data_IF_776075055204
#
_entry.id   IF_776075055204
#
_cell.length_a   1.000
_cell.length_b   1.000
_cell.length_c   1.000
_cell.angle_alpha   90.00
_cell.angle_beta   90.00
_cell.angle_gamma   90.00
#
_symmetry.space_group_name_H-M   'P 1'
#
loop_
_entity.id
_entity.type
_entity.pdbx_description
1 polymer ?
#
# COMPACT_ATOMS: atom_id res chain seq x y z
N UNK A 1 -24.12 -7.58 3.07
CA UNK A 1 -22.99 -8.43 3.07
C UNK A 1 -23.21 -9.49 4.26
N UNK A 2 -22.98 -8.65 5.26
CA UNK A 2 -23.13 -9.52 6.95
C UNK A 2 -24.83 -9.94 6.98
N UNK A 3 -26.16 -8.98 6.89
CA UNK A 3 -27.18 -9.70 6.36
C UNK A 3 -27.31 -10.93 5.55
N UNK A 4 -27.12 -11.29 4.68
CA UNK A 4 -27.57 -11.63 3.86
C UNK A 4 -26.17 -13.30 4.26
N UNK A 5 -25.58 -13.17 4.52
CA UNK A 5 -24.52 -14.25 5.28
C UNK A 5 -25.46 -14.95 6.72
N UNK A 6 -26.15 -14.05 7.79
CA UNK A 6 -26.31 -14.28 9.06
C UNK A 6 -27.61 -14.55 8.89
N UNK A 7 -28.57 -14.01 7.61
CA UNK A 7 -30.23 -14.32 7.79
C UNK A 7 -30.35 -15.41 6.44
N UNK A 8 -29.37 -16.13 5.55
CA UNK A 8 -29.15 -16.74 4.82
C UNK A 8 -30.19 -16.30 3.65
N UNK A 9 -29.85 -14.76 3.26
CA UNK A 9 -30.83 -14.48 2.20
C UNK A 9 -29.62 -14.08 1.20
N UNK A 10 -29.92 -14.64 -0.45
CA UNK A 10 -28.63 -14.72 -1.18
C UNK A 10 -28.54 -13.55 -1.66
N UNK A 11 -30.03 -12.65 -2.21
CA UNK A 11 -30.32 -11.30 -2.59
C UNK A 11 -28.91 -10.26 -2.22
N UNK A 12 -28.71 -10.38 -0.80
CA UNK A 12 -28.35 -9.31 -0.21
C UNK A 12 -26.47 -9.37 -0.03
N UNK A 13 -25.96 -10.93 -0.24
CA UNK A 13 -24.90 -11.30 -0.48
C UNK A 13 -24.39 -11.00 -1.98
N UNK A 14 -25.55 -11.05 -2.97
CA UNK A 14 -25.26 -10.55 -4.27
C UNK A 14 -24.89 -9.69 -4.56
N UNK A 15 -25.97 -8.78 -4.19
CA UNK A 15 -25.96 -7.26 -4.33
C UNK A 15 -24.81 -6.67 -3.57
N UNK A 16 -24.15 -7.20 -2.68
CA UNK A 16 -23.24 -6.43 -2.17
C UNK A 16 -21.99 -6.57 -2.72
N UNK A 17 -21.83 -7.20 -3.75
CA UNK A 17 -20.12 -7.48 -5.01
C UNK A 17 -20.40 -6.08 -5.67
N UNK A 18 -21.68 -6.00 -6.30
CA UNK A 18 -21.07 -4.48 -7.06
C UNK A 18 -21.26 -3.37 -5.89
N UNK A 19 -21.71 -3.37 -4.73
CA UNK A 19 -21.49 -2.23 -4.12
C UNK A 19 -20.89 -2.30 -3.79
N UNK A 20 -19.30 -3.43 -3.55
CA UNK A 20 -18.01 -3.22 -3.12
C UNK A 20 -17.05 -2.89 -4.56
N UNK A 21 -17.24 -3.16 -5.24
CA UNK A 21 -16.69 -2.49 -6.39
C UNK A 21 -16.91 -0.97 -6.77
N UNK A 22 -18.04 -0.67 -6.57
CA UNK A 22 -18.55 0.82 -6.52
C UNK A 22 -17.61 1.66 -5.81
N UNK A 23 -18.01 1.18 -4.17
CA UNK A 23 -17.32 1.79 -2.88
C UNK A 23 -15.72 1.93 -3.76
N UNK A 24 -15.23 1.06 -3.89
CA UNK A 24 -13.45 1.20 -4.51
C UNK A 24 -13.42 1.72 -5.01
N UNK A 25 -14.28 2.25 -6.39
CA UNK A 25 -14.05 3.61 -7.39
C UNK A 25 -14.07 4.82 -6.83
N UNK A 26 -15.23 4.68 -5.92
CA UNK A 26 -15.53 5.85 -5.38
C UNK A 26 -14.31 6.25 -4.48
N UNK A 27 -14.02 5.48 -4.10
CA UNK A 27 -12.71 5.74 -2.98
C UNK A 27 -11.45 6.32 -3.64
N UNK A 28 -11.03 5.19 -5.00
CA UNK A 28 -10.21 5.71 -5.64
C UNK A 28 -10.04 7.26 -6.23
N UNK A 29 -11.66 7.78 -6.57
CA UNK A 29 -12.01 9.23 -7.00
C UNK A 29 -11.93 10.01 -5.84
N UNK A 30 -12.50 9.85 -4.32
CA UNK A 30 -11.84 10.71 -3.34
C UNK A 30 -9.96 10.70 -3.24
N UNK A 31 -9.65 9.93 -3.22
CA UNK A 31 -7.72 10.10 -3.52
C UNK A 31 -7.41 10.85 -4.34
N UNK A 32 -8.18 10.72 -5.69
CA UNK A 32 -7.58 11.81 -6.84
C UNK A 32 -7.76 13.28 -6.39
N UNK A 33 -9.47 13.35 -6.09
CA UNK A 33 -10.08 14.70 -5.78
C UNK A 33 -8.87 15.44 -4.72
N UNK A 34 -8.86 14.00 -3.56
CA UNK A 34 -8.56 14.92 -2.37
C UNK A 34 -6.41 15.40 -2.36
N UNK A 35 -6.04 14.43 -2.83
CA UNK A 35 -4.71 14.51 -2.96
C UNK A 35 -4.00 14.97 -4.41
N UNK A 36 -4.95 15.29 -5.75
CA UNK A 36 -3.74 15.82 -6.66
C UNK A 36 -4.55 16.90 -6.87
N UNK A 37 -5.46 17.30 -6.69
CA UNK A 37 -6.18 18.34 -7.33
C UNK A 37 -5.77 19.55 -6.34
N UNK A 38 -4.77 19.46 -5.03
CA UNK A 38 -3.86 20.41 -4.31
C UNK A 38 -2.73 21.00 -4.90
N UNK A 39 -2.15 20.49 -5.94
CA UNK A 39 -1.17 20.75 -6.77
C UNK A 39 -1.51 21.55 -7.78
N UNK A 40 -2.82 21.57 -7.86
CA UNK A 40 -3.03 22.60 -8.91
C UNK A 40 -3.95 23.74 -8.94
N UNK A 41 -4.48 24.69 -7.23
CA UNK A 41 -4.84 25.41 -6.81
C UNK A 41 -4.02 26.36 -6.14
N UNK A 42 -2.58 25.82 -5.63
CA UNK A 42 -2.17 27.20 -4.84
C UNK A 42 -2.78 27.64 -3.62
N UNK A 43 -4.39 27.23 -3.10
CA UNK A 43 -4.79 27.79 -2.19
C UNK A 43 -4.75 26.30 -0.97
N UNK A 44 -3.76 26.42 -0.49
CA UNK A 44 -3.81 26.08 1.34
C UNK A 44 -5.23 26.36 2.12
N UNK A 45 -6.31 25.93 1.96
CA UNK A 45 -6.99 26.07 2.42
C UNK A 45 -7.03 25.20 3.53
N UNK A 46 -6.69 25.56 4.86
CA UNK A 46 -6.77 24.69 6.09
C UNK A 46 -5.74 23.34 6.08
N UNK A 47 -4.59 23.44 6.81
CA UNK A 47 -3.86 22.62 6.69
C UNK A 47 -3.87 21.04 6.93
N UNK A 48 -3.94 20.46 6.28
CA UNK A 48 -4.46 19.15 6.13
C UNK A 48 -3.28 17.98 7.17
N UNK A 49 -3.62 18.00 7.99
CA UNK A 49 -2.77 17.36 9.41
C UNK A 49 -2.71 15.58 8.50
N UNK A 50 -1.39 15.54 8.56
CA UNK A 50 -1.47 13.85 7.93
C UNK A 50 -1.74 13.23 8.91
N UNK A 51 -2.73 11.81 8.33
CA UNK A 51 -3.29 10.81 9.47
C UNK A 51 -4.34 11.52 10.45
N UNK A 52 -4.66 12.58 10.40
CA UNK A 52 -5.84 13.35 10.88
C UNK A 52 -6.92 14.04 10.19
N UNK A 53 -7.14 13.79 8.62
CA UNK A 53 -7.46 14.77 7.73
C UNK A 53 -9.01 13.51 7.61
N UNK A 54 -10.04 14.09 7.18
CA UNK A 54 -11.00 13.39 6.83
C UNK A 54 -10.84 12.20 5.46
N UNK A 55 -10.33 12.75 4.83
CA UNK A 55 -9.91 11.28 3.86
C UNK A 55 -9.26 10.24 3.98
N UNK A 56 -8.40 10.15 4.92
CA UNK A 56 -7.47 9.20 5.49
C UNK A 56 -8.77 8.58 6.83
N UNK A 57 -9.48 9.57 7.19
CA UNK A 57 -10.38 8.51 8.74
C UNK A 57 -11.50 7.66 7.41
N UNK A 58 -11.75 8.06 6.31
CA UNK A 58 -12.85 7.65 5.70
C UNK A 58 -12.48 6.68 5.04
N UNK A 59 -11.08 6.45 4.29
CA UNK A 59 -10.24 5.75 3.71
C UNK A 59 -10.13 4.20 4.86
N UNK A 60 -9.40 4.50 5.88
CA UNK A 60 -9.57 3.59 6.94
C UNK A 60 -10.64 2.97 7.54
N UNK A 61 -11.77 3.89 7.34
CA UNK A 61 -12.86 3.19 7.78
C UNK A 61 -13.22 1.94 6.14
N UNK A 62 -12.99 2.47 5.02
CA UNK A 62 -13.13 1.56 3.91
C UNK A 62 -12.84 0.28 3.98
N UNK A 63 -11.24 0.62 4.62
CA UNK A 63 -10.12 -0.60 4.80
C UNK A 63 -11.04 -1.82 6.04
N UNK A 64 -11.37 -1.40 7.25
CA UNK A 64 -12.23 -1.82 8.02
C UNK A 64 -13.54 -2.44 7.90
N UNK A 65 -14.06 -1.97 6.75
CA UNK A 65 -15.28 -2.13 6.15
C UNK A 65 -15.30 -3.54 5.10
N UNK A 66 -14.03 -3.39 4.19
CA UNK A 66 -13.54 -4.31 3.31
C UNK A 66 -12.55 -5.69 3.58
N UNK A 67 -12.09 -4.87 4.73
CA UNK A 67 -11.65 -6.39 5.81
C UNK A 67 -12.60 -6.75 6.72
N UNK A 68 -13.52 -6.89 7.25
CA UNK A 68 -14.64 -7.20 7.62
C UNK A 68 -15.07 -8.00 6.87
N UNK A 69 -15.69 -7.51 5.43
CA UNK A 69 -16.48 -8.38 4.66
C UNK A 69 -15.62 -9.39 3.92
N UNK A 70 -14.31 -9.47 4.12
CA UNK A 70 -13.03 -10.11 3.47
C UNK A 70 -13.28 -11.62 4.79
N UNK A 71 -13.07 -11.34 6.11
CA UNK A 71 -13.40 -12.18 7.24
C UNK A 71 -14.56 -12.91 6.88
N UNK A 72 -15.20 -11.89 7.14
CA UNK A 72 -16.82 -12.95 6.90
C UNK A 72 -16.80 -13.63 5.70
N UNK A 73 -16.22 -13.45 4.51
CA UNK A 73 -16.40 -14.33 3.37
C UNK A 73 -15.74 -15.67 3.80
N UNK A 74 -14.77 -15.80 4.17
CA UNK A 74 -14.07 -17.01 4.25
C UNK A 74 -14.54 -17.58 5.83
N UNK A 75 -15.30 -17.01 6.52
CA UNK A 75 -15.74 -17.28 7.76
C UNK A 75 -16.60 -18.77 7.20
N UNK A 76 -16.05 -19.90 8.42
CA UNK A 76 -17.10 -21.52 8.07
C UNK A 76 -18.58 -21.38 9.07
N UNK A 77 -18.61 -20.05 10.06
CA UNK A 77 -19.50 -20.10 10.84
C UNK A 77 -20.59 -19.61 10.69
N UNK A 78 -21.01 -19.44 9.16
CA UNK A 78 -21.97 -19.31 8.31
C UNK A 78 -22.50 -19.80 7.19
N UNK A 79 -23.39 -20.65 7.34
CA UNK A 79 -23.52 -21.44 6.10
C UNK A 79 -23.61 -20.55 4.41
N UNK A 80 -23.35 -21.03 3.34
CA UNK A 80 -23.33 -19.95 2.04
C UNK A 80 -25.02 -20.04 1.33
N UNK A 81 -25.18 -18.74 1.78
CA UNK A 81 -26.61 -18.69 0.90
C UNK A 81 -26.85 -19.32 -0.65
N UNK A 82 -26.10 -19.24 -1.55
CA UNK A 82 -26.24 -19.88 -2.56
C UNK A 82 -24.86 -20.72 -2.90
N UNK A 83 -25.11 -21.69 -3.73
CA UNK A 83 -24.15 -22.23 -4.60
C UNK A 83 -23.70 -21.61 -5.22
N UNK A 84 -22.75 -20.85 -5.56
CA UNK A 84 -22.12 -20.78 -6.78
C UNK A 84 -20.90 -21.37 -7.39
N UNK A 85 -21.37 -21.33 -8.73
CA UNK A 85 -19.86 -22.31 -9.49
C UNK A 85 -18.68 -21.93 -8.61
N UNK A 86 -17.76 -23.32 -8.85
CA UNK A 86 -16.34 -23.00 -7.75
C UNK A 86 -15.50 -22.24 -8.42
N UNK A 87 -15.49 -22.13 -9.66
CA UNK A 87 -14.71 -20.77 -10.47
C UNK A 87 -15.08 -19.55 -10.20
N UNK A 88 -16.49 -19.17 -9.95
CA UNK A 88 -17.38 -17.85 -9.51
C UNK A 88 -16.62 -17.95 -8.28
N UNK A 89 -16.36 -18.93 -6.97
CA UNK A 89 -16.22 -18.37 -6.09
C UNK A 89 -15.16 -17.72 -5.80
N UNK A 90 -14.13 -18.15 -6.54
CA UNK A 90 -12.30 -18.57 -6.26
C UNK A 90 -12.45 -16.69 -6.68
N UNK A 91 -13.13 -16.79 -8.09
CA UNK A 91 -12.65 -15.36 -8.62
C UNK A 91 -13.20 -14.00 -7.44
N UNK A 92 -14.09 -14.35 -6.70
CA UNK A 92 -15.08 -13.54 -6.17
C UNK A 92 -14.06 -13.18 -5.07
N UNK A 93 -13.47 -14.49 -4.45
CA UNK A 93 -12.66 -14.35 -3.26
C UNK A 93 -11.62 -13.73 -3.51
N UNK A 94 -10.93 -13.76 -4.54
CA UNK A 94 -9.71 -13.44 -5.12
C UNK A 94 -9.63 -11.83 -5.20
N UNK A 95 -10.72 -11.72 -5.92
CA UNK A 95 -11.64 -10.31 -5.93
C UNK A 95 -11.58 -9.05 -4.72
N UNK A 96 -12.12 -9.73 -3.60
CA UNK A 96 -12.55 -9.46 -2.14
C UNK A 96 -11.32 -9.23 -1.77
N UNK A 97 -10.44 -10.15 -1.55
CA UNK A 97 -9.17 -10.12 -1.21
C UNK A 97 -8.00 -8.74 -1.72
N UNK A 98 -8.12 -8.92 -2.96
CA UNK A 98 -7.20 -8.59 -4.01
C UNK A 98 -7.20 -6.77 -3.49
N UNK A 99 -9.17 -6.32 -3.83
CA UNK A 99 -9.38 -4.93 -3.13
C UNK A 99 -9.11 -4.64 -1.70
N UNK A 100 -9.10 -5.57 -0.87
CA UNK A 100 -8.88 -5.21 0.35
C UNK A 100 -7.43 -4.90 0.31
N UNK A 101 -6.52 -5.27 -0.46
CA UNK A 101 -5.18 -5.24 0.31
C UNK A 101 -4.70 -4.07 -0.73
N UNK A 102 -5.12 -3.39 -1.68
CA UNK A 102 -5.06 -2.35 -2.52
C UNK A 102 -5.41 -1.04 -1.64
N UNK A 103 -6.63 -1.42 -1.15
CA UNK A 103 -7.64 -0.48 -0.49
C UNK A 103 -6.37 0.27 0.73
N UNK A 104 -6.02 -1.21 1.65
CA UNK A 104 -5.06 -0.89 2.57
C UNK A 104 -4.00 -0.07 2.60
N UNK A 105 -2.88 -0.94 1.13
CA UNK A 105 -1.94 -0.47 0.64
C UNK A 105 -2.16 1.23 0.47
N UNK A 106 -2.76 1.83 -0.58
CA UNK A 106 -3.68 2.76 -1.04
C UNK A 106 -3.56 3.82 0.16
N UNK A 107 -4.09 3.32 1.11
CA UNK A 107 -5.01 4.49 2.35
C UNK A 107 -3.24 5.16 2.84
N UNK A 108 -2.40 4.19 3.13
CA UNK A 108 -1.32 5.13 3.59
C UNK A 108 -0.22 5.16 2.52
N UNK A 109 -0.20 4.79 1.33
CA UNK A 109 0.37 5.12 -0.05
C UNK A 109 0.19 6.61 -0.17
N UNK A 110 -1.40 7.30 -0.08
CA UNK A 110 -1.47 8.14 -0.48
C UNK A 110 -1.18 9.34 0.33
N UNK A 111 -1.61 9.06 1.91
CA UNK A 111 -0.94 10.05 2.85
C UNK A 111 0.24 10.10 3.13
N UNK A 112 1.37 9.25 2.87
CA UNK A 112 2.77 9.32 2.70
C UNK A 112 2.95 10.11 1.47
N UNK A 113 2.45 10.12 0.44
CA UNK A 113 2.67 11.07 -0.35
C UNK A 113 2.33 12.48 -0.59
N UNK A 114 1.42 12.49 0.20
CA UNK A 114 0.18 13.91 0.62
C UNK A 114 1.42 14.66 1.48
N UNK A 115 2.10 13.75 2.91
CA UNK A 115 2.64 14.45 3.31
C UNK A 115 4.32 15.10 2.13
N UNK A 116 4.39 14.75 2.18
CA UNK A 116 5.46 15.42 1.19
C UNK A 116 5.51 16.65 0.27
N UNK A 117 4.32 16.14 -0.12
CA UNK A 117 3.67 17.03 -1.26
C UNK A 117 3.47 18.50 -0.65
N UNK A 118 2.91 18.09 0.66
CA UNK A 118 2.68 19.37 1.69
C UNK A 118 3.75 20.28 2.08
N UNK A 119 4.91 19.21 2.15
CA UNK A 119 6.31 20.19 2.79
C UNK A 119 6.63 20.68 1.36
N UNK A 120 6.75 20.40 0.30
CA UNK A 120 7.14 20.75 -1.11
C UNK A 120 6.45 22.29 -1.33
N UNK A 121 5.45 22.70 -0.81
CA UNK A 121 4.40 23.73 -1.32
C UNK A 121 4.63 24.17 -0.11
N UNK A 122 5.02 23.99 0.92
CA UNK A 122 5.17 25.10 2.57
C UNK A 122 6.56 25.70 2.57
N UNK A 123 7.54 24.65 1.31
CA UNK A 123 9.05 25.86 1.58
C UNK A 123 9.12 26.72 0.71
N UNK A 124 9.47 28.14 1.19
CA UNK A 124 9.82 29.11 0.54
C UNK A 124 10.64 29.21 -0.18
N UNK A 125 11.74 27.98 -0.71
CA UNK A 125 12.63 27.95 -1.48
C UNK A 125 12.46 26.30 -2.15
N UNK A 126 12.49 26.36 -3.65
CA UNK A 126 12.31 25.40 -3.87
C UNK A 126 13.28 24.19 -3.80
N UNK A 127 12.51 23.09 -2.82
CA UNK A 127 13.80 22.21 -2.69
C UNK A 127 13.60 20.71 -3.47
N UNK A 128 14.34 20.18 -3.94
CA UNK A 128 14.31 19.28 -4.79
C UNK A 128 14.77 17.90 -4.15
N UNK A 129 15.13 18.15 -3.34
CA UNK A 129 15.50 16.67 -1.82
C UNK A 129 14.27 15.82 -1.48
N UNK A 130 12.88 16.93 -1.32
CA UNK A 130 11.73 16.37 -0.99
C UNK A 130 11.04 15.62 -2.05
N UNK A 131 11.40 15.69 -3.22
CA UNK A 131 10.61 14.85 -4.02
C UNK A 131 11.59 13.63 -4.16
N UNK A 132 12.72 13.45 -3.82
CA UNK A 132 13.39 12.38 -4.24
C UNK A 132 13.37 11.63 -2.39
N UNK A 133 13.31 12.36 -1.60
CA UNK A 133 12.60 11.71 -0.14
C UNK A 133 11.08 10.91 -0.11
N UNK A 134 10.25 11.96 -0.93
CA UNK A 134 9.34 11.33 -1.46
C UNK A 134 9.15 9.66 -1.92
N UNK A 135 9.45 9.89 -3.13
CA UNK A 135 10.04 8.53 -3.67
C UNK A 135 10.76 7.31 -3.02
N UNK A 136 11.66 7.78 -1.72
CA UNK A 136 12.39 6.67 -1.60
C UNK A 136 10.96 6.52 -0.11
N UNK A 137 10.49 7.21 0.62
CA UNK A 137 9.32 6.96 1.48
C UNK A 137 8.59 5.71 0.91
N UNK A 138 7.95 5.98 -0.36
CA UNK A 138 7.16 4.99 -0.54
C UNK A 138 7.19 3.96 -0.90
N UNK A 139 9.07 3.89 -1.54
CA UNK A 139 9.64 2.52 -1.85
C UNK A 139 10.09 1.92 -0.51
N UNK A 140 10.23 2.50 0.78
CA UNK A 140 10.60 2.27 1.94
C UNK A 140 8.97 1.68 2.55
N UNK A 141 8.07 2.11 1.97
CA UNK A 141 6.83 1.69 2.93
C UNK A 141 6.31 0.67 2.37
N UNK A 142 6.21 0.49 0.77
CA UNK A 142 6.50 -0.60 -0.29
C UNK A 142 7.18 -2.03 0.43
N UNK A 143 8.61 -1.79 0.26
CA UNK A 143 9.08 -2.68 1.04
C UNK A 143 9.02 -3.79 2.40
N UNK A 144 8.64 -2.61 3.43
CA UNK A 144 7.75 -2.93 4.59
C UNK A 144 6.59 -3.68 4.36
N UNK A 145 5.75 -3.42 3.67
CA UNK A 145 4.34 -3.10 3.34
C UNK A 145 4.74 -4.70 2.76
N UNK A 146 5.32 -5.19 1.59
CA UNK A 146 5.80 -6.75 0.89
C UNK A 146 6.23 -7.63 2.13
N UNK A 147 7.47 -7.20 2.97
CA UNK A 147 7.89 -7.78 4.28
C UNK A 147 6.47 -7.85 5.24
N UNK A 148 5.46 -7.59 5.57
CA UNK A 148 4.65 -7.82 6.27
C UNK A 148 3.63 -8.49 5.80
N UNK A 149 3.23 -8.44 4.39
CA UNK A 149 1.99 -9.50 3.20
C UNK A 149 2.98 -10.80 3.54
N UNK A 150 4.01 -10.91 3.31
CA UNK A 150 5.30 -12.03 2.97
C UNK A 150 5.23 -13.11 3.88
N UNK A 151 5.45 -12.02 5.57
CA UNK A 151 5.82 -12.68 6.62
C UNK A 151 4.35 -13.23 7.30
N UNK A 152 2.85 -12.35 7.20
CA UNK A 152 1.38 -13.21 7.48
C UNK A 152 1.52 -14.21 6.80
N UNK A 153 1.37 -14.16 5.57
CA UNK A 153 1.47 -15.57 4.88
C UNK A 153 2.04 -16.71 5.38
N UNK A 154 3.49 -16.38 5.61
CA UNK A 154 4.04 -17.72 6.21
C UNK A 154 3.22 -18.12 7.45
N UNK A 155 3.01 -17.42 8.73
CA UNK A 155 2.78 -18.06 9.99
C UNK A 155 1.09 -18.28 9.63
N UNK A 156 0.72 -17.10 8.64
CA UNK A 156 -0.87 -17.52 9.45
C UNK A 156 -1.85 -18.05 7.95
N UNK A 157 -1.75 -17.48 6.47
CA UNK A 157 -2.57 -17.39 5.59
C UNK A 157 -2.46 -19.26 5.13
N UNK A 158 -1.09 -19.37 4.56
CA UNK A 158 -0.42 -19.98 3.94
C UNK A 158 -1.03 -20.88 2.76
N UNK A 159 -1.07 -19.32 1.88
CA UNK A 159 -1.94 -19.54 0.80
C UNK A 159 -0.92 -19.42 -0.48
N UNK A 160 -1.03 -20.39 -1.16
CA UNK A 160 -0.23 -20.82 -1.91
C UNK A 160 -0.27 -20.04 -3.33
N UNK A 161 -1.50 -18.90 -3.63
CA UNK A 161 -2.13 -18.22 -4.90
C UNK A 161 -1.36 -17.06 -3.97
N UNK A 162 -1.46 -16.56 -2.87
CA UNK A 162 -1.02 -15.02 -2.55
C UNK A 162 0.76 -15.32 -2.35
N UNK A 163 1.48 -16.75 -2.08
CA UNK A 163 2.56 -16.91 -2.19
C UNK A 163 3.22 -16.36 -3.27
N UNK A 164 2.83 -16.92 -4.55
CA UNK A 164 3.45 -16.29 -6.11
C UNK A 164 3.02 -15.22 -5.98
N UNK A 165 2.29 -14.80 -5.85
CA UNK A 165 2.12 -12.92 -6.35
C UNK A 165 2.86 -12.46 -5.33
N UNK A 166 2.80 -12.73 -4.02
CA UNK A 166 3.89 -12.14 -2.78
C UNK A 166 5.28 -12.13 -3.54
N UNK A 167 5.41 -13.00 -3.57
CA UNK A 167 6.98 -12.99 -4.65
C UNK A 167 7.44 -12.34 -5.59
N UNK A 168 6.59 -12.75 -6.60
CA UNK A 168 6.44 -11.36 -7.88
C UNK A 168 6.66 -10.12 -7.71
N UNK A 169 5.84 -9.95 -6.71
CA UNK A 169 5.50 -8.22 -6.27
C UNK A 169 6.61 -7.53 -5.44
N UNK A 170 7.52 -8.42 -4.93
CA UNK A 170 9.06 -8.54 -3.56
C UNK A 170 10.15 -8.08 -5.27
N UNK A 171 9.75 -9.12 -5.96
CA UNK A 171 11.19 -8.79 -7.16
C UNK A 171 10.88 -7.63 -7.34
N UNK A 172 9.20 -7.28 -7.88
CA UNK A 172 9.60 -5.73 -8.96
C UNK A 172 9.73 -4.68 -7.70
N UNK A 173 9.22 -4.58 -6.16
CA UNK A 173 9.61 -3.47 -5.47
C UNK A 173 11.27 -3.15 -5.07
N UNK A 174 11.84 -4.82 -5.26
CA UNK A 174 13.31 -4.84 -4.98
C UNK A 174 14.02 -4.14 -6.22
N UNK A 175 13.68 -4.87 -7.52
CA UNK A 175 13.50 -3.94 -8.88
C UNK A 175 13.75 -2.70 -8.54
N UNK A 176 12.52 -2.23 -8.14
CA UNK A 176 12.25 -0.57 -8.11
C UNK A 176 13.04 0.12 -7.20
N UNK A 177 13.58 -0.43 -6.38
CA UNK A 177 14.58 0.26 -5.68
C UNK A 177 15.94 0.07 -5.68
N UNK A 178 16.44 -1.02 -6.53
CA UNK A 178 18.00 -1.11 -7.36
C UNK A 178 17.56 -0.07 -8.40
N UNK A 179 17.22 0.76 -9.14
CA UNK A 179 16.55 1.40 -9.68
C UNK A 179 16.55 3.17 -9.40
N UNK A 180 15.53 3.16 -9.22
CA UNK A 180 15.00 4.66 -8.47
C UNK A 180 15.52 5.03 -7.35
N UNK A 181 15.29 3.51 -6.14
CA UNK A 181 15.79 4.07 -4.52
C UNK A 181 17.37 4.09 -4.84
N UNK A 182 18.58 3.90 -5.75
CA UNK A 182 19.38 3.48 -5.20
C UNK A 182 19.91 5.02 -6.20
N UNK A 183 19.34 4.95 -7.32
CA UNK A 183 19.48 6.67 -7.83
C UNK A 183 19.36 7.76 -6.52
N UNK A 184 18.05 7.45 -6.18
CA UNK A 184 17.26 8.83 -5.33
C UNK A 184 18.28 9.13 -4.06
N UNK A 185 18.89 7.08 -3.48
CA UNK A 185 20.14 7.90 -2.68
C UNK A 185 21.40 8.27 -2.47
N UNK A 186 22.06 8.26 -3.84
CA UNK A 186 23.01 8.60 -4.59
C UNK A 186 22.79 10.07 -4.43
N UNK A 187 21.84 10.80 -5.32
CA UNK A 187 21.08 12.33 -5.25
C UNK A 187 21.19 12.77 -4.22
N UNK A 188 20.32 12.50 -2.81
CA UNK A 188 20.25 12.78 -1.43
C UNK A 188 22.06 13.06 -0.71
N UNK A 189 22.77 12.10 -1.34
CA UNK A 189 24.56 12.18 -1.07
C UNK A 189 25.02 13.08 -1.40
N UNK A 190 24.55 13.01 -2.60
CA UNK A 190 25.82 14.57 -3.78
C UNK A 190 25.05 15.70 -3.45
N UNK A 191 23.83 15.76 -2.64
CA UNK A 191 22.99 17.09 -1.94
C UNK A 191 23.73 17.67 -0.96
N UNK A 192 24.12 16.68 0.19
CA UNK A 192 24.59 16.32 1.82
C UNK A 192 25.53 17.04 1.31
N UNK A 193 26.64 16.85 0.36
CA UNK A 193 27.98 16.92 0.02
C UNK A 193 28.13 18.11 -0.92
N UNK A 194 27.24 18.84 -0.98
CA UNK A 194 27.31 20.18 -1.24
C UNK A 194 27.48 20.11 -2.90
N UNK A 195 27.68 18.80 -3.44
CA UNK A 195 28.18 19.02 -5.05
C UNK A 195 27.03 18.91 -6.06
N UNK A 196 27.06 20.60 -6.85
CA UNK A 196 26.13 20.78 -7.96
C UNK A 196 24.81 21.69 -7.11
N UNK A 197 24.52 22.24 -6.57
CA UNK A 197 24.07 23.31 -5.40
C UNK A 197 24.20 24.98 -5.76
N UNK A 198 23.78 25.33 -6.69
CA UNK A 198 24.02 27.22 -6.78
C UNK A 198 22.98 27.77 -5.34
N UNK A 199 22.43 27.66 -4.50
CA UNK A 199 21.94 27.85 -3.19
C UNK A 199 22.88 26.69 -2.29
N UNK A 200 23.30 27.68 -1.12
CA UNK A 200 23.40 26.14 0.21
C UNK A 200 22.08 25.68 0.62
N UNK A 201 20.99 25.22 0.33
CA UNK A 201 20.37 24.65 1.61
C UNK A 201 21.68 23.85 1.93
N UNK A 202 21.05 24.09 3.86
CA UNK A 202 21.89 23.19 4.79
C UNK A 202 21.57 21.66 5.02
N UNK A 203 22.30 21.21 4.07
CA UNK A 203 21.81 19.59 4.17
C UNK A 203 21.92 18.88 5.46
N UNK A 204 20.65 18.28 5.48
CA UNK A 204 20.20 17.67 6.85
C UNK A 204 21.38 16.23 7.28
N UNK A 205 21.09 16.16 8.59
CA UNK A 205 21.76 14.79 8.55
C UNK A 205 20.88 13.53 8.31
N UNK A 206 19.16 13.84 7.82
CA UNK A 206 18.07 12.84 7.00
C UNK A 206 18.40 12.43 5.79
N UNK A 207 19.65 13.12 5.07
CA UNK A 207 20.12 12.77 4.03
C UNK A 207 20.85 11.82 3.91
N UNK A 208 21.30 11.65 4.61
CA UNK A 208 22.68 10.38 4.60
C UNK A 208 21.62 9.22 5.57
N UNK A 209 20.82 9.51 6.71
CA UNK A 209 20.82 8.40 7.45
C UNK A 209 19.21 8.16 6.78
N UNK A 210 18.56 8.36 6.62
CA UNK A 210 17.83 7.29 5.70
C UNK A 210 18.15 6.09 4.72
N UNK A 211 19.37 6.43 3.73
CA UNK A 211 20.30 4.98 3.26
C UNK A 211 19.91 3.88 4.37
N UNK A 212 20.33 4.46 5.28
CA UNK A 212 20.42 3.20 6.51
C UNK A 212 19.14 2.08 6.84
N UNK A 213 18.47 3.06 6.97
CA UNK A 213 16.86 3.16 7.10
C UNK A 213 16.05 2.13 5.64
N UNK A 214 16.64 2.60 4.67
CA UNK A 214 16.15 1.56 2.94
C UNK A 214 16.97 0.21 2.90
N UNK A 215 18.19 0.03 3.25
CA UNK A 215 18.86 -0.84 3.28
C UNK A 215 18.40 -2.02 4.58
N UNK A 216 18.15 -1.30 5.71
CA UNK A 216 17.13 -2.29 6.68
C UNK A 216 15.97 -2.67 5.97
N UNK A 217 14.81 -2.23 5.10
CA UNK A 217 13.94 -2.37 5.31
C UNK A 217 14.21 -3.76 3.88
N UNK A 218 14.99 -3.44 2.76
CA UNK A 218 15.78 -4.62 1.97
C UNK A 218 16.21 -5.44 2.14
N UNK A 219 17.06 -5.44 3.50
CA UNK A 219 17.41 -6.67 4.48
C UNK A 219 16.20 -7.64 4.91
N UNK A 220 15.31 -6.68 5.61
CA UNK A 220 14.17 -7.81 6.02
C UNK A 220 13.28 -8.31 4.94
N UNK A 221 13.34 -7.63 3.72
CA UNK A 221 12.40 -8.18 2.84
C UNK A 221 13.16 -9.33 2.08
N UNK A 222 14.36 -9.56 2.07
CA UNK A 222 15.26 -10.39 1.47
C UNK A 222 15.30 -11.78 2.65
N UNK A 223 14.80 -11.44 3.39
CA UNK A 223 15.27 -11.94 4.52
C UNK A 223 14.01 -13.32 4.29
N UNK A 224 12.49 -12.58 4.51
CA UNK A 224 11.87 -13.46 4.37
C UNK A 224 10.97 -13.69 3.23
N UNK A 225 11.69 -13.17 1.66
CA UNK A 225 11.67 -13.88 0.78
C UNK A 225 12.61 -15.21 0.84
N UNK A 226 13.42 -15.40 1.18
CA UNK A 226 14.27 -16.74 1.62
C UNK A 226 13.47 -17.30 2.24
N UNK A 227 12.84 -17.21 3.31
CA UNK A 227 12.27 -17.60 4.12
C UNK A 227 11.18 -18.55 3.36
N UNK A 228 10.50 -17.81 2.76
CA UNK A 228 8.81 -17.68 1.87
C UNK A 228 9.48 -19.13 0.76
N UNK A 229 10.48 -18.98 0.21
CA UNK A 229 11.30 -19.89 -1.12
C UNK A 229 11.18 -21.02 -0.19
N UNK A 230 11.66 -21.34 0.76
CA UNK A 230 11.78 -22.43 1.60
C UNK A 230 10.77 -23.42 2.57
N UNK A 231 9.36 -22.88 1.88
CA UNK A 231 8.36 -23.03 2.66
C UNK A 231 7.53 -24.24 1.65
N UNK A 232 7.21 -25.49 1.98
CA UNK A 232 6.66 -26.49 1.28
C UNK A 232 5.54 -26.79 0.03
N UNK A 233 4.88 -25.17 0.61
CA UNK A 233 3.78 -25.51 -0.16
C UNK A 233 3.60 -24.29 -0.98
N UNK A 234 5.42 -23.25 -1.21
CA UNK A 234 5.79 -23.32 -2.65
C UNK A 234 6.35 -23.53 -3.56
N UNK A 235 6.74 -24.66 -2.60
CA UNK A 235 7.47 -25.87 -3.88
C UNK A 235 7.33 -26.43 -4.74
N UNK A 236 5.96 -26.64 -4.35
CA UNK A 236 4.88 -27.68 -5.54
C UNK A 236 4.69 -27.32 -6.85
N UNK A 237 5.21 -25.96 -7.12
CA UNK A 237 4.82 -24.95 -7.95
C UNK A 237 5.93 -25.26 -9.31
N UNK A 238 6.80 -25.50 -9.01
CA UNK A 238 8.41 -25.99 -10.01
C UNK A 238 8.36 -27.09 -10.57
#
# INVERSE_FOLDING_TARGET
FWIGRTKGVPVYEKLSYPLLLLSFFSLTQDWNQAYININYVGEFSNGFVPFLNSTFLTSLLCVALVGFINLLHYSKKYDRPWPAQKDLFHLISYGISGIFLVVLYGTFATEISNYWDQLLISTPVYNADLKIFKAIWLLNYSLLFMTALSFLNIIRLKNNTLAILSITLNILVLFAFLTVGLYGLSELRESYLGEGQLVPNEPGFYNISIRYISFLFVAMLLFVSYKYIKQAYVSVAA
#
